data_IF_368943382239
#
_entry.id   IF_368943382239
#
_cell.length_a   1.000
_cell.length_b   1.000
_cell.length_c   1.000
_cell.angle_alpha   90.00
_cell.angle_beta   90.00
_cell.angle_gamma   90.00
#
_symmetry.space_group_name_H-M   'P 1'
#
loop_
_entity.id
_entity.type
_entity.pdbx_description
1 polymer ?
#
# COMPACT_ATOMS: atom_id res chain seq x y z
N UNK A 1 -10.10 -6.16 -4.66
CA UNK A 1 -10.40 -5.24 -3.60
C UNK A 1 -9.69 -4.17 -4.65
N UNK A 2 -9.80 -2.39 -4.38
CA UNK A 2 -9.49 -1.39 -4.91
C UNK A 2 -9.90 -1.88 -6.68
N UNK A 3 -8.13 -1.48 -7.06
CA UNK A 3 -8.97 -1.62 -8.64
C UNK A 3 -8.79 -2.74 -9.03
N UNK A 4 -8.43 -3.66 -8.65
CA UNK A 4 -8.78 -5.50 -9.33
C UNK A 4 -7.33 -5.27 -9.46
N UNK A 5 -6.41 -4.79 -10.00
CA UNK A 5 -4.97 -5.02 -9.93
C UNK A 5 -3.97 -5.43 -8.84
N UNK A 6 -2.60 -6.01 -9.12
CA UNK A 6 -1.75 -6.18 -7.92
C UNK A 6 -1.49 -5.05 -7.60
N UNK A 7 -0.75 -4.81 -6.31
CA UNK A 7 -0.19 -3.34 -6.14
C UNK A 7 1.18 -2.81 -6.25
N UNK A 8 1.97 -4.24 -6.98
CA UNK A 8 3.19 -4.61 -7.99
C UNK A 8 3.03 -3.45 -9.23
N UNK A 9 1.76 -3.60 -10.05
CA UNK A 9 1.57 -2.79 -11.14
C UNK A 9 1.64 -1.39 -11.07
N UNK A 10 1.70 -0.85 -9.96
CA UNK A 10 1.74 0.83 -10.05
C UNK A 10 1.06 1.82 -10.23
N UNK A 11 1.41 2.66 -10.70
CA UNK A 11 1.03 4.21 -10.78
C UNK A 11 0.39 3.54 -12.73
N UNK A 12 -1.36 4.53 -12.93
CA UNK A 12 -1.90 3.47 -13.98
C UNK A 12 -2.73 2.51 -13.70
N UNK A 13 -2.52 1.45 -12.96
CA UNK A 13 -3.20 0.49 -12.81
C UNK A 13 -3.40 -0.11 -11.21
N UNK A 14 -2.76 0.11 -10.42
CA UNK A 14 -3.24 -0.04 -8.79
C UNK A 14 -3.92 0.84 -8.08
N UNK A 15 -4.36 1.01 -7.33
CA UNK A 15 -5.36 1.82 -6.55
C UNK A 15 -3.90 1.92 -5.22
N UNK A 16 -4.22 3.50 -5.00
CA UNK A 16 -3.10 3.97 -4.28
C UNK A 16 -3.49 4.92 -3.12
N UNK A 17 -3.05 4.92 -2.18
CA UNK A 17 -3.23 6.89 -1.43
C UNK A 17 -2.05 7.02 -0.95
N UNK A 18 -1.74 7.94 -1.29
CA UNK A 18 -0.40 9.29 -1.09
C UNK A 18 -0.63 9.99 -0.04
N UNK A 19 0.64 10.28 0.53
CA UNK A 19 0.43 11.40 2.03
C UNK A 19 -0.17 10.54 3.26
N UNK A 20 -0.06 9.72 3.75
CA UNK A 20 -0.60 8.90 4.62
C UNK A 20 0.84 9.72 5.59
N UNK A 21 0.06 9.59 7.01
CA UNK A 21 0.70 10.76 8.00
C UNK A 21 -0.11 10.32 9.50
N UNK A 22 1.18 10.07 9.98
CA UNK A 22 0.28 10.29 11.63
C UNK A 22 0.56 11.75 12.30
N UNK A 23 -0.44 11.83 13.15
CA UNK A 23 -0.20 13.16 13.87
C UNK A 23 -0.90 12.45 15.29
N UNK A 24 0.41 12.65 15.51
CA UNK A 24 0.72 12.29 17.58
C UNK A 24 0.53 13.83 18.19
N UNK A 25 0.32 13.36 19.32
CA UNK A 25 0.48 14.70 20.59
C UNK A 25 1.21 15.84 20.25
N UNK A 26 2.34 15.77 19.57
CA UNK A 26 3.24 16.57 19.08
C UNK A 26 2.58 17.96 18.31
N UNK A 27 1.48 17.53 17.81
CA UNK A 27 0.44 18.13 16.51
C UNK A 27 1.86 18.68 15.00
N UNK A 28 2.40 17.19 15.08
CA UNK A 28 3.13 17.43 13.78
C UNK A 28 2.97 16.16 13.47
N UNK A 29 2.70 16.47 11.58
CA UNK A 29 2.29 15.61 10.59
C UNK A 29 3.80 14.39 10.31
N UNK A 30 4.11 13.23 10.71
CA UNK A 30 4.83 12.31 10.55
C UNK A 30 4.44 11.04 9.84
N UNK A 31 5.73 10.58 9.32
CA UNK A 31 5.29 9.74 8.11
C UNK A 31 5.82 8.68 9.77
N UNK A 32 5.26 7.22 9.64
CA UNK A 32 5.79 6.45 10.22
C UNK A 32 7.01 5.69 10.35
N UNK A 33 7.67 5.32 11.04
CA UNK A 33 8.99 4.79 11.02
C UNK A 33 9.13 3.28 10.24
N UNK A 34 8.10 2.68 10.98
CA UNK A 34 7.86 0.85 10.81
C UNK A 34 6.52 0.80 10.36
N UNK A 35 6.60 0.90 9.15
CA UNK A 35 5.11 -0.04 8.09
C UNK A 35 5.60 -0.94 7.84
N UNK A 36 4.75 -1.64 7.88
CA UNK A 36 4.76 -3.03 7.57
C UNK A 36 3.61 -3.33 6.45
N UNK A 37 3.32 -4.02 5.65
CA UNK A 37 2.11 -4.38 4.68
C UNK A 37 1.03 -5.96 5.36
N UNK A 38 0.15 -5.78 5.34
CA UNK A 38 -0.61 -7.21 5.61
C UNK A 38 -1.93 -7.20 4.69
N UNK A 39 -2.08 -8.52 4.94
CA UNK A 39 -3.45 -8.79 4.18
C UNK A 39 -3.85 -10.27 4.55
N UNK A 40 -5.04 -10.43 4.79
CA UNK A 40 -5.26 -11.67 5.52
C UNK A 40 -5.28 -13.39 4.57
N UNK A 41 -5.83 -12.53 2.87
CA UNK A 41 -5.80 -13.25 1.86
C UNK A 41 -4.47 -12.76 1.16
N UNK A 42 -3.54 -12.99 1.22
CA UNK A 42 -2.29 -12.69 0.58
C UNK A 42 -2.32 -12.93 -1.38
N UNK A 43 -2.61 -13.73 -1.11
CA UNK A 43 -2.59 -14.29 -2.70
C UNK A 43 -3.85 -14.38 -3.83
N UNK A 44 -4.66 -13.07 -3.03
CA UNK A 44 -5.85 -13.03 -3.21
C UNK A 44 -5.98 -11.35 -3.74
N UNK A 45 -5.73 -10.51 -2.29
CA UNK A 45 -5.39 -9.16 -1.95
C UNK A 45 -3.67 -8.97 -1.32
N UNK A 46 -2.82 -8.12 -1.89
CA UNK A 46 -1.79 -7.43 -1.39
C UNK A 46 -1.66 -6.07 -1.41
N UNK A 47 -0.96 -5.74 -0.32
CA UNK A 47 -0.62 -3.74 -0.85
C UNK A 47 1.05 -4.12 -0.93
N UNK A 48 1.71 -2.68 -1.45
CA UNK A 48 3.12 -2.18 -1.62
C UNK A 48 3.14 -0.85 -0.91
N UNK A 49 4.04 -0.98 0.24
CA UNK A 49 4.21 0.55 1.01
C UNK A 49 5.81 1.08 -0.64
N UNK A 50 5.56 1.51 -1.26
CA UNK A 50 7.02 2.03 -2.32
C UNK A 50 7.45 2.97 -1.65
N UNK A 51 8.46 2.70 -1.23
CA UNK A 51 9.34 3.95 -0.48
C UNK A 51 10.64 4.14 -2.00
N UNK A 52 10.59 4.67 -2.54
CA UNK A 52 11.51 4.78 -3.77
C UNK A 52 12.56 5.56 -3.56
N UNK A 53 13.19 6.09 -2.42
CA UNK A 53 14.25 6.56 -1.82
C UNK A 53 14.26 7.96 -0.46
N UNK A 54 15.62 8.60 -0.03
CA UNK A 54 15.61 9.51 0.77
C UNK A 54 14.90 10.62 0.20
N UNK A 55 13.98 11.06 1.13
CA UNK A 55 13.15 12.29 0.83
C UNK A 55 11.96 12.18 -0.59
N UNK A 56 11.63 11.29 -0.40
CA UNK A 56 11.01 11.10 -1.59
C UNK A 56 9.38 10.51 -0.84
N UNK A 57 8.11 11.66 -1.34
CA UNK A 57 7.30 10.85 -0.80
C UNK A 57 6.72 9.32 -1.11
N UNK A 58 6.42 8.45 0.24
CA UNK A 58 6.14 7.09 0.01
C UNK A 58 4.70 7.39 -0.64
N UNK A 59 4.47 5.85 -1.55
CA UNK A 59 2.76 6.29 -2.36
C UNK A 59 2.87 4.44 -1.40
N UNK A 60 1.47 4.12 -1.27
CA UNK A 60 0.59 2.81 -0.59
C UNK A 60 -0.21 2.38 -2.06
N UNK A 61 0.34 1.46 -1.87
CA UNK A 61 -0.82 0.77 -3.62
C UNK A 61 -1.25 -0.56 -2.60
N UNK A 62 -2.28 -0.96 -3.36
CA UNK A 62 -2.87 -1.91 -2.90
C UNK A 62 -4.20 -2.54 -3.53
N UNK A 63 -4.63 -3.88 -3.91
CA UNK A 63 -5.18 -4.23 -4.32
C UNK A 63 -5.12 -5.87 -4.90
N UNK A 64 -5.31 -6.54 -6.01
CA UNK A 64 -5.29 -7.64 -6.31
C UNK A 64 -7.14 -8.20 -6.53
N UNK A 65 -7.02 -9.25 -7.66
CA UNK A 65 -8.29 -9.73 -8.39
C UNK A 65 -9.42 -10.06 -7.47
N UNK A 66 -8.79 -10.90 -6.25
CA UNK A 66 -9.44 -11.64 -5.06
C UNK A 66 -10.15 -13.38 -5.69
N UNK A 67 -9.54 -13.49 -6.93
CA UNK A 67 -9.60 -14.64 -7.60
C UNK A 67 -8.46 -14.88 -8.75
N UNK A 68 -8.15 -16.23 -8.35
CA UNK A 68 -7.25 -17.11 -9.06
C UNK A 68 -6.75 -18.64 -8.59
N UNK A 69 -5.80 -19.15 -9.22
CA UNK A 69 -5.83 -20.60 -8.57
C UNK A 69 -4.89 -20.24 -7.29
N UNK A 70 -4.06 -19.46 -6.83
CA UNK A 70 -3.21 -19.33 -5.48
C UNK A 70 -4.34 -18.28 -4.82
N UNK A 71 -5.13 -17.87 -4.84
CA UNK A 71 -6.13 -17.60 -4.39
C UNK A 71 -7.36 -18.53 -3.68
N UNK A 72 -6.84 -18.90 -2.59
CA UNK A 72 -7.98 -19.74 -1.70
C UNK A 72 -8.91 -19.54 -0.77
#
# INVERSE_FOLDING_TARGET
MGSGSFPQTLKGYAARIKNVRIMDTTLKLKYPEWVDIGSDEQDCYSALNDVPGNNVEPVFYFGGPGQGPQCN
#
